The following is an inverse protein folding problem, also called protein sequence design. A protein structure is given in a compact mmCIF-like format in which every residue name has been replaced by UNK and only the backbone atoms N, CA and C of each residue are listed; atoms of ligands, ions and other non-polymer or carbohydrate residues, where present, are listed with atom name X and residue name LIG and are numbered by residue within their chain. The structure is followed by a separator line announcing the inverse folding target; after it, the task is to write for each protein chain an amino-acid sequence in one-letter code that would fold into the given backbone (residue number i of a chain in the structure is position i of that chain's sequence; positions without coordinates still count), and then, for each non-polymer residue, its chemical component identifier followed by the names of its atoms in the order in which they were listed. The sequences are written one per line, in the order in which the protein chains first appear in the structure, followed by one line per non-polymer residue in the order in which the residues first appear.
data_IF_216696063744
#
_entry.id   IF_216696063744
#
_cell.length_a   1.000
_cell.length_b   1.000
_cell.length_c   1.000
_cell.angle_alpha   90.00
_cell.angle_beta   90.00
_cell.angle_gamma   90.00
#
_symmetry.space_group_name_H-M   'P 1'
#
loop_
_entity.id
_entity.type
_entity.pdbx_description
1 polymer ?
#
# COMPACT_ATOMS: atom_id res chain seq x y z
N UNK A 1 -9.92 3.53 0.77
CA UNK A 1 -10.79 3.45 0.65
C UNK A 1 -10.71 1.45 0.00
N UNK A 2 -11.77 0.67 0.72
CA UNK A 2 -11.36 -0.48 0.14
C UNK A 2 -13.03 -0.97 -0.17
N UNK A 3 -13.27 -1.75 -1.50
CA UNK A 3 -14.13 -2.15 -1.56
C UNK A 3 -14.00 -4.04 -2.41
N UNK A 4 -13.87 -4.58 -1.30
CA UNK A 4 -13.38 -5.93 -1.53
C UNK A 4 -14.74 -6.66 -2.02
N UNK A 5 -14.46 -7.19 -2.86
CA UNK A 5 -15.58 -8.51 -3.41
C UNK A 5 -14.73 -9.34 -4.83
N UNK A 6 -15.18 -10.47 -4.55
CA UNK A 6 -14.96 -11.83 -5.33
C UNK A 6 -14.74 -10.75 -7.02
N UNK A 7 -13.76 -11.18 -8.35
CA UNK A 7 -14.00 -10.83 -10.01
C UNK A 7 -15.42 -11.34 -10.21
N UNK A 8 -15.39 -12.66 -9.94
CA UNK A 8 -16.79 -13.47 -10.03
C UNK A 8 -17.39 -13.97 -8.65
N UNK A 9 -18.51 -13.68 -8.56
CA UNK A 9 -18.90 -14.83 -7.42
C UNK A 9 -20.08 -15.61 -8.15
N UNK A 10 -20.45 -17.15 -8.37
CA UNK A 10 -21.07 -17.91 -8.74
C UNK A 10 -20.87 -18.92 -7.86
N UNK A 11 -22.62 -19.67 -8.28
CA UNK A 11 -23.25 -20.90 -7.48
C UNK A 11 -23.88 -21.63 -8.47
N UNK A 12 -23.51 -22.84 -8.24
CA UNK A 12 -24.32 -24.11 -9.48
C UNK A 12 -24.39 -23.31 -10.82
N UNK A 13 -22.63 -23.31 -11.44
CA UNK A 13 -22.13 -22.74 -12.88
C UNK A 13 -23.39 -21.49 -13.53
N UNK A 14 -24.05 -20.38 -12.15
CA UNK A 14 -24.79 -18.96 -12.21
C UNK A 14 -23.82 -18.03 -11.78
N UNK A 15 -23.45 -17.00 -12.77
CA UNK A 15 -23.01 -15.70 -11.66
C UNK A 15 -24.51 -14.74 -11.31
N UNK A 16 -23.64 -15.04 -9.95
CA UNK A 16 -24.68 -14.56 -8.87
C UNK A 16 -24.13 -12.73 -8.90
N UNK A 17 -22.47 -12.55 -8.93
CA UNK A 17 -22.05 -10.96 -9.03
C UNK A 17 -21.35 -10.91 -9.74
N UNK A 18 -20.88 -9.92 -9.98
CA UNK A 18 -18.89 -9.39 -10.72
C UNK A 18 -18.67 -8.05 -9.97
N UNK A 19 -17.47 -8.21 -9.79
CA UNK A 19 -17.19 -6.82 -9.23
C UNK A 19 -17.58 -5.40 -10.23
N UNK A 20 -18.03 -4.87 -9.85
CA UNK A 20 -18.17 -3.93 -11.42
C UNK A 20 -16.94 -2.62 -11.58
N UNK A 21 -17.17 -2.13 -12.73
CA UNK A 21 -16.62 -1.29 -13.31
C UNK A 21 -16.40 -0.04 -11.95
N UNK A 22 -17.53 0.51 -11.83
CA UNK A 22 -17.62 1.83 -10.03
C UNK A 22 -17.02 1.36 -9.48
N UNK A 23 -16.91 -0.28 -8.58
CA UNK A 23 -16.04 -0.45 -7.59
C UNK A 23 -14.88 -0.43 -7.57
N UNK A 24 -14.40 -0.65 -9.00
CA UNK A 24 -13.06 -0.85 -9.44
C UNK A 24 -12.55 0.62 -9.47
N UNK A 25 -13.10 1.45 -10.17
CA UNK A 25 -12.86 3.10 -10.43
C UNK A 25 -12.88 3.42 -9.09
N UNK A 26 -13.76 3.56 -8.19
CA UNK A 26 -13.53 3.92 -6.88
C UNK A 26 -12.44 3.85 -6.11
N UNK A 27 -11.71 2.56 -6.29
CA UNK A 27 -10.54 2.12 -5.40
C UNK A 27 -9.37 2.73 -5.84
N UNK A 28 -9.18 2.71 -7.42
CA UNK A 28 -8.18 3.23 -8.18
C UNK A 28 -7.88 4.76 -7.92
N UNK A 29 -9.10 4.93 -8.29
CA UNK A 29 -9.36 6.37 -8.31
C UNK A 29 -8.75 7.20 -6.70
N UNK A 30 -8.68 7.00 -6.02
CA UNK A 30 -8.09 6.94 -4.84
C UNK A 30 -6.65 6.60 -4.18
N UNK A 31 -6.79 5.32 -4.43
CA UNK A 31 -5.52 4.67 -4.21
C UNK A 31 -4.33 4.28 -4.63
N UNK A 32 -4.52 4.83 -6.11
CA UNK A 32 -3.55 4.79 -7.25
C UNK A 32 -3.75 6.45 -7.75
N UNK A 33 -4.89 6.97 -8.42
CA UNK A 33 -4.65 8.28 -9.15
C UNK A 33 -4.33 9.72 -8.06
N UNK A 34 -5.09 9.13 -6.62
CA UNK A 34 -4.63 10.17 -5.79
C UNK A 34 -3.63 10.21 -5.34
N UNK A 35 -2.59 8.98 -5.70
CA UNK A 35 -1.15 8.92 -4.64
C UNK A 35 -0.38 8.93 -6.25
N UNK A 36 -0.71 9.30 -7.24
CA UNK A 36 0.26 9.94 -8.42
C UNK A 36 -0.24 11.54 -8.55
N UNK A 37 -1.67 11.86 -8.04
CA UNK A 37 -1.54 13.28 -8.15
C UNK A 37 -0.50 13.92 -6.94
N UNK A 38 -0.58 13.60 -5.84
CA UNK A 38 -0.03 13.67 -4.41
C UNK A 38 1.40 13.99 -5.01
N UNK A 39 2.15 12.83 -5.41
CA UNK A 39 3.34 12.60 -5.30
C UNK A 39 3.96 13.79 -7.07
N UNK A 40 3.15 13.95 -7.93
CA UNK A 40 2.91 14.94 -8.92
C UNK A 40 3.47 16.55 -8.59
N UNK A 41 2.62 16.67 -7.73
CA UNK A 41 2.25 17.71 -6.89
C UNK A 41 3.92 17.66 -6.12
N UNK A 42 3.70 17.49 -5.04
CA UNK A 42 5.11 17.66 -4.34
C UNK A 42 6.38 17.70 -4.82
N UNK A 43 6.49 16.58 -5.86
CA UNK A 43 7.80 16.65 -6.75
C UNK A 43 7.97 18.14 -7.06
N UNK A 44 7.23 18.73 -7.84
CA UNK A 44 6.71 20.02 -8.92
C UNK A 44 7.35 21.15 -7.79
N UNK A 45 6.74 20.92 -6.39
CA UNK A 45 6.88 21.99 -5.57
C UNK A 45 8.60 21.88 -4.82
N UNK A 46 8.83 20.54 -4.66
CA UNK A 46 10.60 20.75 -4.12
C UNK A 46 11.40 21.11 -5.19
N UNK A 47 10.85 20.89 -6.70
CA UNK A 47 11.97 21.59 -7.78
C UNK A 47 11.48 22.91 -7.77
N UNK A 48 10.54 23.45 -7.83
CA UNK A 48 10.37 25.17 -7.57
C UNK A 48 11.23 25.75 -6.62
N UNK A 49 10.85 24.79 -5.35
CA UNK A 49 11.76 25.41 -4.01
C UNK A 49 13.50 25.23 -4.05
N UNK A 50 13.84 24.13 -4.96
CA UNK A 50 15.05 23.99 -5.42
C UNK A 50 15.24 23.04 -3.94
N UNK A 51 14.53 22.09 -3.20
CA UNK A 51 14.07 21.51 -2.12
C UNK A 51 14.56 20.18 -2.47
N UNK A 52 15.67 19.49 -1.49
CA UNK A 52 15.45 17.90 -1.92
C UNK A 52 14.88 17.57 -0.60
N UNK A 53 14.68 16.20 -0.97
CA UNK A 53 13.22 15.33 -0.44
C UNK A 53 13.20 13.82 -0.66
N UNK A 54 12.02 13.65 0.42
CA UNK A 54 11.93 12.18 -0.05
C UNK A 54 10.19 11.69 -0.11
N UNK A 55 9.71 11.24 -0.93
CA UNK A 55 8.15 10.68 -1.41
C UNK A 55 8.06 9.56 -0.67
N UNK A 56 7.89 9.49 0.42
CA UNK A 56 7.06 8.16 1.16
C UNK A 56 5.90 7.55 0.48
N UNK A 57 5.38 6.76 -0.07
CA UNK A 57 4.55 5.90 -0.01
C UNK A 57 4.00 4.95 0.48
N UNK A 58 2.65 4.76 0.78
CA UNK A 58 1.78 3.96 1.51
C UNK A 58 1.62 2.71 0.33
N UNK A 59 2.05 1.54 0.23
CA UNK A 59 1.81 0.52 -0.80
C UNK A 59 0.97 -0.87 0.65
N UNK A 60 1.14 -1.75 0.31
CA UNK A 60 0.87 -2.53 1.19
C UNK A 60 0.99 -4.30 0.57
N UNK A 61 1.03 -5.32 1.87
CA UNK A 61 1.45 -6.82 1.14
C UNK A 61 0.05 -7.44 0.17
N UNK A 62 -0.65 -6.42 -0.05
CA UNK A 62 -1.77 -6.85 -0.90
C UNK A 62 -1.32 -6.69 -2.24
N UNK A 63 -1.00 -5.92 -2.45
CA UNK A 63 0.09 -5.54 -3.79
C UNK A 63 0.78 -7.19 -4.48
N UNK A 64 0.80 -7.58 -3.68
CA UNK A 64 1.24 -8.93 -4.65
C UNK A 64 0.10 -10.22 -5.18
N UNK A 65 -1.24 -9.80 -4.22
CA UNK A 65 -2.39 -10.05 -4.94
C UNK A 65 -2.88 -11.00 -3.71
N UNK A 66 -4.31 -10.52 -3.37
CA UNK A 66 -5.20 -10.91 -2.33
C UNK A 66 -6.60 -11.66 -2.83
N UNK A 67 -6.90 -12.24 -2.36
CA UNK A 67 -8.22 -12.45 -2.69
C UNK A 67 -9.69 -12.06 -2.09
N UNK A 68 -10.26 -11.71 -3.06
CA UNK A 68 -11.34 -10.26 -3.53
C UNK A 68 -10.96 -9.10 -3.16
N UNK A 69 -9.51 -8.68 -3.73
CA UNK A 69 -8.95 -7.69 -3.40
C UNK A 69 -8.26 -7.01 -4.46
N UNK A 70 -9.06 -7.66 -6.30
CA UNK A 70 -8.46 -7.16 -7.02
C UNK A 70 -7.61 -6.38 -7.86
N UNK A 71 -9.33 -4.75 -7.46
CA UNK A 71 -8.97 -3.32 -7.38
C UNK A 71 -8.06 -3.27 -6.95
N UNK A 72 -7.98 -3.23 -5.09
CA UNK A 72 -6.86 -2.70 -4.37
C UNK A 72 -5.34 -3.40 -4.74
N UNK A 73 -5.30 -4.58 -4.90
CA UNK A 73 -3.91 -5.25 -5.21
C UNK A 73 -3.42 -4.45 -6.36
N UNK A 74 -4.05 -4.36 -7.66
CA UNK A 74 -3.88 -3.57 -8.75
C UNK A 74 -3.30 -2.41 -8.29
N UNK A 75 -3.79 -1.44 -7.56
CA UNK A 75 -3.97 0.07 -6.89
C UNK A 75 -2.49 -0.31 -6.41
N UNK A 76 -1.94 -0.84 -5.17
CA UNK A 76 -0.85 -1.12 -4.10
C UNK A 76 0.13 -1.53 -5.32
N UNK A 77 0.37 -2.49 -5.93
CA UNK A 77 1.09 -2.75 -7.13
C UNK A 77 1.69 -1.55 -8.04
N UNK A 78 0.67 -0.72 -8.18
CA UNK A 78 0.68 0.45 -9.22
C UNK A 78 1.28 1.42 -8.48
N UNK A 79 1.18 1.44 -7.24
CA UNK A 79 1.96 2.37 -6.46
C UNK A 79 3.26 1.83 -6.25
N UNK A 80 3.28 1.03 -5.90
CA UNK A 80 4.71 0.12 -5.98
C UNK A 80 5.55 0.90 -7.01
N UNK A 81 5.42 0.50 -8.15
CA UNK A 81 5.68 0.75 -9.62
C UNK A 81 6.16 2.12 -9.90
N UNK A 82 4.78 2.81 -8.98
CA UNK A 82 5.36 4.73 -9.53
C UNK A 82 6.48 4.87 -8.92
N UNK A 83 6.88 4.33 -7.33
CA UNK A 83 8.03 4.35 -6.39
C UNK A 83 9.21 4.54 -7.11
N UNK A 84 9.17 2.93 -7.80
CA UNK A 84 10.47 2.42 -8.41
C UNK A 84 11.23 3.94 -9.63
N UNK A 85 10.14 4.17 -10.23
CA UNK A 85 9.86 4.92 -11.08
C UNK A 85 10.34 6.24 -11.04
N UNK A 86 9.78 6.51 -9.71
CA UNK A 86 10.08 8.40 -9.43
C UNK A 86 11.23 8.39 -8.70
N UNK A 87 11.57 7.08 -8.41
CA UNK A 87 13.34 7.39 -7.80
C UNK A 87 14.12 7.49 -8.88
N UNK A 88 14.15 6.76 -10.05
CA UNK A 88 14.74 7.25 -11.52
C UNK A 88 14.49 8.43 -12.06
N UNK A 89 13.02 9.05 -12.14
CA UNK A 89 13.17 10.53 -12.68
C UNK A 89 13.60 10.76 -11.99
N UNK A 90 13.24 11.61 -10.74
CA UNK A 90 13.32 12.86 -9.40
C UNK A 90 15.12 12.45 -8.88
N UNK A 91 15.92 11.61 -9.35
CA UNK A 91 17.15 11.47 -8.81
C UNK A 91 17.97 12.82 -9.37
N UNK A 92 17.77 13.39 -10.33
CA UNK A 92 18.69 14.61 -11.34
C UNK A 92 18.00 15.78 -10.03
N UNK A 93 16.64 15.79 -9.77
CA UNK A 93 16.41 16.74 -8.58
C UNK A 93 16.99 16.69 -7.16
N UNK A 94 17.51 15.53 -7.02
CA UNK A 94 17.81 15.67 -5.31
C UNK A 94 16.57 14.81 -4.87
N UNK A 95 15.69 14.06 -5.48
CA UNK A 95 14.54 14.07 -4.65
C UNK A 95 14.46 12.39 -5.13
N UNK A 96 14.23 11.66 -3.55
CA UNK A 96 14.19 10.46 -3.28
C UNK A 96 12.45 9.72 -3.47
N UNK A 97 12.58 8.43 -3.76
CA UNK A 97 11.00 8.16 -3.94
C UNK A 97 11.43 6.47 -2.91
N UNK A 98 10.82 6.46 -2.20
CA UNK A 98 10.44 4.90 -1.14
C UNK A 98 9.47 4.72 -0.61
N UNK A 99 8.81 3.18 -0.48
CA UNK A 99 7.40 3.02 0.18
C UNK A 99 7.49 1.72 1.25
N UNK A 100 6.45 1.95 2.08
CA UNK A 100 6.38 1.39 3.12
C UNK A 100 5.34 -0.04 2.45
N UNK A 101 5.05 -1.53 2.44
CA UNK A 101 3.78 -2.25 2.27
C UNK A 101 3.67 -2.83 3.72
N UNK A 102 2.69 -2.20 4.23
CA UNK A 102 2.40 -2.64 5.77
C UNK A 102 1.51 -4.17 5.21
N UNK A 103 1.34 -5.14 6.93
CA UNK A 103 0.84 -6.26 6.89
C UNK A 103 -0.55 -5.76 7.36
N UNK A 104 -1.24 -6.52 8.71
CA UNK A 104 -2.08 -6.04 9.32
C UNK A 104 -1.48 -5.59 10.46
N UNK A 105 -1.99 -4.00 10.44
CA UNK A 105 -1.82 -3.43 11.90
C UNK A 105 -2.47 -3.18 12.46
N UNK A 106 -2.00 -3.05 13.73
CA UNK A 106 -3.25 -2.88 14.91
C UNK A 106 -3.55 -1.09 14.88
N UNK A 107 -4.81 -0.82 14.19
CA UNK A 107 -5.63 0.68 13.69
C UNK A 107 -6.72 0.13 14.59
N UNK A 108 -7.55 1.21 14.82
CA UNK A 108 -8.46 1.00 15.59
C UNK A 108 -9.90 0.52 14.32
N UNK A 109 -9.65 0.13 13.10
CA UNK A 109 -10.39 -0.08 12.60
C UNK A 109 -10.36 -2.06 13.12
N UNK A 110 -9.30 -2.25 13.29
CA UNK A 110 -9.05 -3.42 13.48
C UNK A 110 -9.09 -3.84 14.90
N UNK A 111 -8.84 -2.95 16.06
CA UNK A 111 -9.39 -2.68 17.16
C UNK A 111 -10.69 -3.24 17.51
N UNK A 112 -11.74 -3.30 16.24
CA UNK A 112 -12.93 -3.20 16.50
C UNK A 112 -13.62 -4.13 16.27
N UNK A 113 -12.52 -5.32 15.83
CA UNK A 113 -13.07 -7.03 15.08
C UNK A 113 -13.12 -7.75 16.04
N UNK A 114 -13.90 -8.94 16.07
CA UNK A 114 -14.56 -9.61 16.57
C UNK A 114 -12.64 -10.74 17.39
N UNK A 115 -12.61 -11.29 18.74
CA UNK A 115 -11.36 -11.73 19.00
C UNK A 115 -11.46 -12.88 17.86
N UNK A 116 -12.33 -13.55 18.27
CA UNK A 116 -11.92 -14.85 17.23
C UNK A 116 -11.38 -14.62 15.53
N UNK A 117 -11.92 -13.36 15.34
CA UNK A 117 -11.42 -12.85 13.66
C UNK A 117 -10.21 -12.36 14.00
N UNK A 118 -10.14 -11.52 15.11
CA UNK A 118 -8.40 -11.24 15.28
C UNK A 118 -7.57 -12.17 15.54
N UNK A 119 -7.56 -13.28 16.79
CA UNK A 119 -6.94 -14.69 16.53
C UNK A 119 -6.57 -15.11 15.11
N UNK A 120 -7.32 -15.79 14.23
CA UNK A 120 -7.60 -16.30 12.98
C UNK A 120 -6.40 -15.10 11.83
N UNK A 121 -6.57 -13.89 12.33
CA UNK A 121 -5.99 -13.06 11.71
C UNK A 121 -4.33 -13.25 12.18
N UNK A 122 -4.15 -13.52 13.65
CA UNK A 122 -2.47 -13.04 13.73
C UNK A 122 -2.13 -14.54 13.86
N UNK A 123 -2.71 -15.80 14.12
CA UNK A 123 -2.38 -17.03 13.64
C UNK A 123 -1.78 -17.44 12.54
N UNK A 124 -2.07 -16.87 11.49
CA UNK A 124 -1.45 -16.83 9.76
C UNK A 124 -0.09 -16.03 9.84
N UNK A 125 -0.15 -14.81 10.70
CA UNK A 125 1.36 -14.20 10.35
C UNK A 125 2.63 -14.61 11.45
N UNK A 126 3.40 -14.87 11.04
CA UNK A 126 4.58 -15.73 11.48
C UNK A 126 5.25 -14.89 12.76
N UNK A 127 4.75 -14.00 13.01
CA UNK A 127 5.23 -12.99 14.30
C UNK A 127 3.82 -12.78 14.84
N UNK A 128 3.12 -14.08 15.31
CA UNK A 128 2.28 -14.02 15.99
C UNK A 128 1.25 -13.04 16.55
N UNK A 129 1.84 -11.87 15.96
CA UNK A 129 1.15 -10.66 16.01
C UNK A 129 0.90 -9.31 14.78
N UNK A 130 -0.25 -8.88 15.16
CA UNK A 130 0.01 -7.44 14.56
C UNK A 130 1.05 -6.76 14.67
N UNK A 131 1.66 -5.60 13.30
CA UNK A 131 2.51 -4.84 13.60
C UNK A 131 1.97 -3.65 14.45
N UNK A 132 2.10 -3.10 14.62
CA UNK A 132 2.07 -1.66 15.99
C UNK A 132 2.35 -0.21 14.61
N UNK A 133 1.50 0.74 14.24
CA UNK A 133 1.62 1.79 13.74
C UNK A 133 3.02 2.40 14.10
N UNK A 134 3.80 2.68 15.56
CA UNK A 134 4.95 3.06 15.67
C UNK A 134 5.85 2.10 14.87
N UNK A 135 5.66 1.00 14.09
CA UNK A 135 6.78 -0.20 13.82
C UNK A 135 6.72 0.83 12.28
N UNK A 136 5.29 0.85 11.41
CA UNK A 136 5.38 1.96 10.55
C UNK A 136 5.85 3.06 10.45
N UNK A 137 5.36 4.06 11.67
CA UNK A 137 6.57 5.42 11.75
C UNK A 137 7.66 5.47 11.79
N UNK A 138 8.37 4.65 12.45
CA UNK A 138 9.69 4.05 12.46
C UNK A 138 10.44 3.59 11.16
N UNK A 139 9.71 2.99 10.46
CA UNK A 139 10.27 3.05 9.49
C UNK A 139 10.45 3.43 8.11
N UNK A 140 9.25 4.91 8.42
CA UNK A 140 9.25 5.92 7.53
C UNK A 140 10.78 6.70 7.95
N UNK A 141 10.74 6.81 9.30
CA UNK A 141 11.55 7.70 10.10
C UNK A 141 13.09 6.91 9.32
N UNK A 142 13.47 6.08 9.12
CA UNK A 142 14.60 5.37 8.83
C UNK A 142 14.93 5.78 6.87
N UNK A 143 13.67 5.77 6.50
CA UNK A 143 13.64 6.18 4.75
C UNK A 143 14.36 7.69 4.98
N UNK A 144 13.15 8.32 6.24
CA UNK A 144 13.89 10.10 5.94
C UNK A 144 15.65 10.12 6.10
N UNK A 145 15.90 9.22 7.77
CA UNK A 145 17.61 9.75 7.71
C UNK A 145 18.52 8.70 7.22
N UNK A 146 18.05 7.79 6.31
CA UNK A 146 18.63 7.15 5.11
C UNK A 146 18.75 7.74 3.80
N UNK A 147 19.86 8.47 3.48
CA UNK A 147 20.05 9.16 1.88
C UNK A 147 20.07 7.60 0.96
N UNK A 148 20.82 6.74 1.26
CA UNK A 148 20.83 5.50 0.57
C UNK A 148 19.61 4.61 0.00
N UNK A 149 18.54 4.73 0.98
CA UNK A 149 16.93 4.01 0.69
C UNK A 149 16.64 5.10 -0.84
N UNK A 150 16.68 4.67 -2.01
CA UNK A 150 15.61 5.45 -2.75
C UNK A 150 15.28 4.06 -3.57
N UNK A 151 14.19 3.98 -4.12
CA UNK A 151 13.85 3.09 -5.06
C UNK A 151 13.30 1.95 -4.56
N UNK A 152 13.00 1.78 -3.38
CA UNK A 152 12.63 0.20 -2.35
C UNK A 152 11.41 0.56 -1.97
N UNK A 153 10.64 -1.23 -1.84
CA UNK A 153 9.47 -0.70 -1.03
C UNK A 153 9.92 -1.87 -0.15
N UNK A 154 9.27 -1.18 1.36
CA UNK A 154 10.04 -1.93 2.74
C UNK A 154 8.69 -2.75 2.97
N UNK A 155 8.90 -3.95 3.20
CA UNK A 155 7.27 -4.65 3.63
C UNK A 155 7.27 -4.92 5.28
N UNK A 156 6.36 -4.77 5.80
CA UNK A 156 6.59 -4.63 7.18
C UNK A 156 5.47 -5.12 7.51
N UNK A 157 5.32 -6.63 7.69
CA UNK A 157 4.13 -7.76 7.45
C UNK A 157 4.32 -8.73 8.90
N UNK A 158 5.52 -8.68 9.41
CA UNK A 158 5.85 -9.93 10.58
C UNK A 158 5.96 -11.32 10.42
N UNK A 159 6.31 -11.71 8.34
CA UNK A 159 6.65 -12.44 7.93
C UNK A 159 5.22 -12.89 6.83
N UNK A 160 4.16 -12.69 6.66
CA UNK A 160 2.99 -12.81 6.15
C UNK A 160 3.36 -12.57 4.67
N UNK A 161 2.97 -13.93 4.31
CA UNK A 161 2.94 -13.47 2.47
C UNK A 161 1.48 -14.04 2.07
N UNK A 162 0.74 -13.18 1.68
CA UNK A 162 -0.47 -13.66 0.45
C UNK A 162 -0.30 -14.45 -0.96
#
# INVERSE_FOLDING_TARGET
ILRDGMLIKAKDGKVEKKLSLAEWQAVIDVNLTGVFLCGREAAEQMIKTGSKGVIINISSISRAGNVGQTNYSAAKAGVAAMTVTWAKELARYGIRSAAVAPGFIATDMVASMKPEALEKFTSVIPAKRLGAPEEIAATCLYILETDYVNGRVIEMDGGLRL
#
